data_IF_123108615123
#
_entry.id   IF_123108615123
#
_cell.length_a   1.000
_cell.length_b   1.000
_cell.length_c   1.000
_cell.angle_alpha   90.00
_cell.angle_beta   90.00
_cell.angle_gamma   90.00
#
_symmetry.space_group_name_H-M   'P 1'
#
loop_
_entity.id
_entity.type
_entity.pdbx_description
1 polymer ?
#
# COMPACT_ATOMS: atom_id res chain seq x y z
N UNK A 1 25.26 -16.62 -12.77
CA UNK A 1 24.77 -16.87 -11.81
C UNK A 1 23.20 -17.33 -12.05
N UNK A 2 22.52 -18.31 -11.39
CA UNK A 2 21.08 -18.41 -12.16
C UNK A 2 20.24 -17.51 -11.40
N UNK A 3 19.41 -16.67 -12.28
CA UNK A 3 18.43 -15.34 -11.78
C UNK A 3 16.81 -16.45 -11.30
N UNK A 4 17.12 -17.38 -10.49
CA UNK A 4 15.99 -17.95 -10.12
C UNK A 4 16.48 -18.80 -8.81
N UNK A 5 15.55 -18.58 -7.75
CA UNK A 5 15.28 -19.03 -6.36
C UNK A 5 14.40 -20.00 -5.83
N UNK A 6 14.65 -20.83 -5.23
CA UNK A 6 13.42 -21.62 -4.73
C UNK A 6 13.06 -21.37 -3.76
N UNK A 7 12.05 -20.80 -3.63
CA UNK A 7 10.76 -20.26 -2.44
C UNK A 7 9.38 -22.08 -1.78
N UNK A 8 9.69 -22.22 -0.48
CA UNK A 8 8.99 -22.86 -0.22
C UNK A 8 7.76 -22.19 0.43
N UNK A 9 6.44 -22.59 -0.53
CA UNK A 9 5.14 -22.24 -0.12
C UNK A 9 4.06 -23.51 0.60
N UNK A 10 3.57 -22.91 1.29
CA UNK A 10 2.35 -24.02 1.59
C UNK A 10 1.27 -24.04 0.78
N UNK A 11 0.57 -25.26 0.63
CA UNK A 11 -0.21 -26.00 -0.54
C UNK A 11 -1.03 -25.15 -0.53
N UNK A 12 -1.98 -24.30 0.67
CA UNK A 12 -3.33 -23.44 0.46
C UNK A 12 -2.70 -22.74 -0.36
N UNK A 13 -1.72 -21.81 -0.26
CA UNK A 13 -1.32 -20.43 -0.85
C UNK A 13 -0.91 -20.92 -1.85
N UNK A 14 -0.48 -21.93 -2.35
CA UNK A 14 -0.54 -22.24 -3.91
C UNK A 14 -1.82 -22.68 -4.92
N UNK A 15 -2.99 -23.04 -3.66
CA UNK A 15 -4.06 -23.10 -4.47
C UNK A 15 -4.76 -21.84 -4.46
N UNK A 16 -4.70 -20.59 -3.66
CA UNK A 16 -4.92 -19.59 -4.04
C UNK A 16 -4.56 -18.74 -4.36
N UNK A 17 -3.15 -18.53 -5.18
CA UNK A 17 -2.19 -18.43 -6.25
C UNK A 17 -2.82 -18.79 -7.23
N UNK A 18 -3.24 -20.10 -7.49
CA UNK A 18 -3.64 -20.89 -8.81
C UNK A 18 -5.25 -19.99 -8.70
N UNK A 19 -5.94 -19.88 -8.05
CA UNK A 19 -7.35 -19.47 -8.30
C UNK A 19 -7.29 -18.14 -9.14
N UNK A 20 -6.29 -17.11 -8.17
CA UNK A 20 -5.76 -15.65 -8.70
C UNK A 20 -5.38 -15.58 -10.01
N UNK A 21 -4.82 -16.68 -10.81
CA UNK A 21 -4.46 -16.41 -12.09
C UNK A 21 -5.56 -16.01 -12.71
N UNK A 22 -5.08 -14.55 -13.51
CA UNK A 22 -5.67 -14.00 -14.78
C UNK A 22 -6.31 -14.77 -15.77
N UNK A 23 -4.93 -15.53 -16.40
CA UNK A 23 -5.00 -16.17 -17.61
C UNK A 23 -4.43 -17.73 -17.01
N UNK A 24 -4.87 -18.62 -17.88
CA UNK A 24 -4.68 -20.22 -17.95
C UNK A 24 -3.27 -19.93 -17.44
N UNK A 25 -2.55 -19.70 -18.67
CA UNK A 25 -0.89 -19.36 -18.99
C UNK A 25 -0.19 -18.89 -17.50
N UNK A 26 -0.75 -17.63 -17.16
CA UNK A 26 0.07 -17.12 -16.18
C UNK A 26 1.04 -17.67 -15.43
N UNK A 27 2.19 -17.21 -15.38
CA UNK A 27 3.06 -17.95 -14.52
C UNK A 27 3.53 -17.02 -12.74
N UNK A 28 3.11 -18.25 -12.03
CA UNK A 28 3.68 -17.58 -10.15
C UNK A 28 4.38 -16.47 -10.28
N UNK A 29 5.23 -16.57 -10.80
CA UNK A 29 6.18 -15.24 -10.91
C UNK A 29 5.99 -13.55 -11.71
N UNK A 30 5.27 -13.60 -12.46
CA UNK A 30 4.28 -12.82 -13.29
C UNK A 30 3.03 -12.22 -12.07
N UNK A 31 2.20 -13.05 -11.26
CA UNK A 31 1.45 -12.95 -10.79
C UNK A 31 1.82 -12.34 -9.16
N UNK A 32 2.91 -13.20 -8.84
CA UNK A 32 3.50 -12.29 -7.58
C UNK A 32 4.11 -10.99 -7.97
N UNK A 33 4.72 -10.76 -9.18
CA UNK A 33 5.51 -9.55 -9.40
C UNK A 33 3.85 -8.33 -9.10
N UNK A 34 3.07 -8.94 -10.27
CA UNK A 34 1.89 -7.97 -10.20
C UNK A 34 1.14 -7.55 -8.75
N UNK A 35 1.09 -9.30 -8.05
CA UNK A 35 0.54 -8.42 -6.97
C UNK A 35 1.52 -7.46 -5.90
N UNK A 36 2.84 -7.64 -5.77
CA UNK A 36 3.79 -6.97 -5.13
C UNK A 36 3.54 -5.14 -6.03
N UNK A 37 3.43 -4.97 -6.80
CA UNK A 37 3.25 -3.97 -7.96
C UNK A 37 2.11 -3.19 -7.46
N UNK A 38 0.88 -3.95 -7.27
CA UNK A 38 -0.39 -3.23 -6.48
C UNK A 38 -0.07 -3.13 -5.02
N UNK A 39 0.07 -4.48 -4.15
CA UNK A 39 0.77 -3.74 -2.71
C UNK A 39 1.60 -2.16 -2.35
N UNK A 40 2.49 -2.47 -3.57
CA UNK A 40 3.31 -1.11 -3.26
C UNK A 40 2.65 0.49 -4.27
N UNK A 41 1.76 0.10 -4.88
CA UNK A 41 0.73 0.95 -5.25
C UNK A 41 0.10 1.58 -3.81
N UNK A 42 -0.68 0.77 -3.69
CA UNK A 42 -1.59 0.99 -2.35
C UNK A 42 -1.19 1.21 -0.99
N UNK A 43 0.16 0.72 -1.06
CA UNK A 43 0.73 1.48 0.54
C UNK A 43 1.18 3.08 0.06
N UNK A 44 1.88 3.19 -1.32
CA UNK A 44 2.31 4.72 -1.12
C UNK A 44 0.91 5.64 -1.08
N UNK A 45 -0.39 4.90 -1.78
CA UNK A 45 -1.86 5.84 -1.64
C UNK A 45 -1.98 6.13 -0.37
N UNK A 46 -2.29 4.69 0.64
CA UNK A 46 -2.78 4.84 1.95
C UNK A 46 -1.55 5.93 2.28
N UNK A 47 -0.55 6.36 2.44
CA UNK A 47 0.60 7.12 3.06
C UNK A 47 0.25 8.35 2.39
N UNK A 48 -0.03 8.70 1.35
CA UNK A 48 -0.31 9.93 0.93
C UNK A 48 -2.26 10.16 1.45
N UNK A 49 -2.96 9.45 1.53
CA UNK A 49 -4.32 9.31 1.69
C UNK A 49 -4.05 9.77 3.51
N UNK A 50 -3.36 9.02 4.22
CA UNK A 50 -3.05 9.63 5.62
C UNK A 50 -2.38 10.79 5.87
N UNK A 51 -1.54 11.56 4.82
CA UNK A 51 -0.92 12.51 5.07
C UNK A 51 -1.99 13.44 4.89
N UNK A 52 -2.51 13.53 3.63
CA UNK A 52 -3.83 14.53 3.78
C UNK A 52 -4.80 14.51 4.51
N UNK A 53 -5.31 13.61 5.12
CA UNK A 53 -6.31 13.87 6.76
C UNK A 53 -5.07 14.90 7.94
N UNK A 54 -4.26 13.95 7.81
CA UNK A 54 -3.58 14.83 8.79
C UNK A 54 -3.01 16.09 8.14
N UNK A 55 -2.88 16.83 7.02
CA UNK A 55 -2.44 18.34 6.91
C UNK A 55 -4.03 18.83 7.21
N UNK A 56 -5.54 18.32 6.91
CA UNK A 56 -6.19 19.21 7.03
C UNK A 56 -6.94 19.30 8.81
N UNK A 57 -6.34 18.28 9.63
CA UNK A 57 -6.72 17.84 11.12
C UNK A 57 -5.33 19.29 11.81
N UNK A 58 -4.43 19.37 10.90
CA UNK A 58 -3.18 20.29 11.57
C UNK A 58 -4.12 21.47 10.91
N UNK A 59 -4.49 21.88 9.91
CA UNK A 59 -5.17 23.45 9.44
C UNK A 59 -6.24 23.62 10.17
N UNK A 60 -6.91 22.78 11.08
CA UNK A 60 -8.27 22.54 11.75
C UNK A 60 -7.54 23.46 12.99
N UNK A 61 -6.78 22.73 13.94
CA UNK A 61 -6.01 22.85 15.18
C UNK A 61 -5.31 24.14 14.92
N UNK A 62 -4.91 24.54 13.74
CA UNK A 62 -4.06 26.14 13.37
C UNK A 62 -4.75 27.10 12.91
N UNK A 63 -6.08 27.11 12.54
CA UNK A 63 -6.94 27.81 11.78
C UNK A 63 -8.31 28.19 13.02
N UNK A 64 -8.00 27.67 14.43
CA UNK A 64 -9.33 27.93 15.06
C UNK A 64 -9.03 29.40 15.95
N UNK A 65 -10.04 29.48 16.64
CA UNK A 65 -10.31 31.28 17.01
C UNK A 65 -9.50 31.49 18.53
N UNK A 66 -8.84 30.23 19.06
CA UNK A 66 -7.77 30.55 19.99
C UNK A 66 -6.79 30.46 19.76
N UNK A 67 -5.95 30.12 18.49
CA UNK A 67 -4.87 31.20 17.96
C UNK A 67 -4.44 32.37 17.37
N UNK A 68 -6.09 33.13 17.80
CA UNK A 68 -5.45 34.82 17.35
C UNK A 68 -5.50 34.81 18.77
N UNK A 69 -5.99 34.50 19.62
CA UNK A 69 -5.95 35.15 20.98
C UNK A 69 -4.37 34.98 21.89
N UNK A 70 -3.37 33.83 21.22
CA UNK A 70 -2.10 33.66 20.98
C UNK A 70 -1.37 34.31 20.30
N UNK A 71 -1.91 34.95 19.06
CA UNK A 71 -1.23 35.98 18.20
C UNK A 71 -0.83 37.64 19.01
N UNK A 72 -2.10 37.88 19.98
CA UNK A 72 -2.11 38.64 20.10
C UNK A 72 -1.67 39.23 21.69
N UNK A 73 -0.44 38.38 22.21
CA UNK A 73 0.37 38.70 23.47
C UNK A 73 1.47 38.84 23.31
#
# INVERSE_FOLDING_TARGET
MSDSTTIQLPKKTVQELKKAKQYERQTYSELIENLLKAYKSHKTQYDQYLHEIQKQKMAELWNNKEDEAWDNV
#
